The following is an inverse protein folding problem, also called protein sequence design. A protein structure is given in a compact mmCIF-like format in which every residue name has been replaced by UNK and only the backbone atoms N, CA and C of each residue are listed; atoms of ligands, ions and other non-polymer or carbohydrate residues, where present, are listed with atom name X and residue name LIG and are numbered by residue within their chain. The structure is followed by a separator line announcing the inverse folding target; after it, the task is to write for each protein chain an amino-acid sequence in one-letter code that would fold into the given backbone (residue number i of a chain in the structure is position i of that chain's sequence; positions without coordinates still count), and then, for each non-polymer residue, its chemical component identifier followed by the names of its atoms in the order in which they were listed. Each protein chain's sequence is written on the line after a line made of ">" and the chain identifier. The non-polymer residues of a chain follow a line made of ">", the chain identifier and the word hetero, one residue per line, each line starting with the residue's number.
data_IF_097684187339
#
_entry.id   IF_097684187339
#
_cell.length_a   1.000
_cell.length_b   1.000
_cell.length_c   1.000
_cell.angle_alpha   90.00
_cell.angle_beta   90.00
_cell.angle_gamma   90.00
#
_symmetry.space_group_name_H-M   'P 1'
#
loop_
_entity.id
_entity.type
_entity.pdbx_description
1 polymer ?
#
# COMPACT_ATOMS: atom_id res chain seq x y z
N UNK A 1 -12.91 0.70 8.19
CA UNK A 1 -13.34 -0.83 7.59
C UNK A 1 -12.48 -1.64 9.16
N UNK A 2 -12.80 -2.95 8.65
CA UNK A 2 -11.88 -3.64 10.24
C UNK A 2 -11.25 -4.97 9.10
N UNK A 3 -9.90 -5.47 9.63
CA UNK A 3 -9.30 -6.45 9.56
C UNK A 3 -9.31 -7.42 10.86
N UNK A 4 -10.36 -8.54 10.23
CA UNK A 4 -11.40 -9.40 11.33
C UNK A 4 -10.41 -10.27 11.91
N UNK A 5 -8.79 -10.66 11.25
CA UNK A 5 -7.62 -11.40 11.53
C UNK A 5 -6.85 -11.10 13.07
N UNK A 6 -6.74 -9.77 12.97
CA UNK A 6 -6.14 -9.09 13.77
C UNK A 6 -6.22 -9.30 15.24
N UNK A 7 -6.85 -9.97 15.76
CA UNK A 7 -7.32 -10.16 17.28
C UNK A 7 -6.57 -11.39 17.33
N UNK A 8 -7.10 -12.29 15.88
CA UNK A 8 -6.16 -13.40 16.18
C UNK A 8 -4.89 -13.86 16.04
N UNK A 9 -4.41 -12.53 15.41
CA UNK A 9 -2.71 -13.03 15.19
C UNK A 9 -2.14 -12.27 16.68
N UNK A 10 -2.42 -11.11 17.17
CA UNK A 10 -2.61 -10.60 18.38
C UNK A 10 -2.47 -12.22 19.57
N UNK A 11 -3.40 -13.23 19.47
CA UNK A 11 -3.85 -13.80 20.35
C UNK A 11 -2.54 -15.12 20.23
N UNK A 12 -2.43 -15.41 18.86
CA UNK A 12 -1.41 -16.47 18.58
C UNK A 12 -0.29 -16.16 19.09
N UNK A 13 0.37 -14.75 18.95
CA UNK A 13 1.72 -14.30 19.64
C UNK A 13 1.21 -13.73 21.05
N UNK A 14 0.38 -14.38 21.62
CA UNK A 14 0.10 -14.44 23.11
C UNK A 14 -0.16 -13.23 24.22
N UNK A 15 -0.45 -12.49 23.21
CA UNK A 15 -1.16 -11.28 23.40
C UNK A 15 -2.78 -10.90 23.81
N UNK A 16 -3.03 -10.93 24.98
CA UNK A 16 -4.45 -11.19 25.52
C UNK A 16 -5.06 -9.89 24.99
N UNK A 17 -4.35 -8.40 25.31
CA UNK A 17 -5.31 -7.22 24.95
C UNK A 17 -4.31 -6.42 23.86
N UNK A 18 -5.06 -5.40 22.82
CA UNK A 18 -4.00 -4.24 22.07
C UNK A 18 -3.46 -3.81 23.27
N UNK A 19 -4.24 -3.67 24.41
CA UNK A 19 -3.38 -2.21 25.35
C UNK A 19 -1.97 -2.61 26.15
N UNK A 20 -2.18 -4.38 25.74
CA UNK A 20 -0.81 -4.74 26.17
C UNK A 20 0.51 -5.14 24.97
N UNK A 21 -0.20 -5.13 23.98
CA UNK A 21 0.72 -5.53 22.91
C UNK A 21 2.25 -4.06 22.75
N UNK A 22 3.03 -3.55 22.13
CA UNK A 22 4.47 -2.67 21.52
C UNK A 22 3.39 -2.53 20.43
N UNK A 23 3.78 -1.19 19.83
CA UNK A 23 3.08 -1.01 18.69
C UNK A 23 4.23 -1.71 17.72
N UNK A 24 5.78 -2.31 17.79
CA UNK A 24 5.90 -3.32 16.92
C UNK A 24 4.75 -5.08 16.99
N UNK A 25 4.41 -5.23 17.80
CA UNK A 25 3.41 -6.41 17.75
C UNK A 25 2.33 -6.31 16.69
N UNK A 26 2.22 -4.47 17.49
CA UNK A 26 0.73 -4.25 16.35
C UNK A 26 0.91 -3.99 15.31
N UNK A 27 1.87 -3.60 14.63
CA UNK A 27 2.37 -3.64 13.29
C UNK A 27 2.55 -5.25 12.74
N UNK A 28 2.89 -5.96 13.21
CA UNK A 28 2.80 -7.48 12.71
C UNK A 28 1.63 -7.88 12.76
N UNK A 29 0.85 -7.61 13.60
CA UNK A 29 -0.45 -8.21 13.44
C UNK A 29 -1.51 -7.51 12.16
N UNK A 30 -0.77 -6.20 12.28
CA UNK A 30 -1.62 -6.25 11.02
C UNK A 30 -0.90 -6.40 10.03
N UNK A 31 0.19 -6.53 9.78
CA UNK A 31 0.83 -7.11 7.64
C UNK A 31 0.44 -8.67 8.11
N UNK A 32 0.33 -9.25 8.84
CA UNK A 32 -0.61 -10.84 8.94
C UNK A 32 -1.98 -10.49 8.49
N UNK A 33 -3.06 -9.75 9.18
CA UNK A 33 -3.91 -9.48 8.66
C UNK A 33 -4.22 -8.72 7.29
N UNK A 34 -3.59 -8.28 6.68
CA UNK A 34 -3.11 -7.30 5.43
C UNK A 34 -3.18 -8.69 4.60
N UNK A 35 -2.28 -9.75 4.44
CA UNK A 35 -1.53 -10.89 3.74
C UNK A 35 -3.05 -11.89 4.14
N UNK A 36 -3.92 -12.04 4.96
CA UNK A 36 -4.78 -13.05 5.03
C UNK A 36 -5.95 -12.50 4.78
N UNK A 37 -6.25 -11.08 5.12
CA UNK A 37 -7.59 -10.45 4.34
C UNK A 37 -7.61 -9.32 3.20
N UNK A 38 -6.73 -8.90 2.86
CA UNK A 38 -6.41 -8.32 1.59
C UNK A 38 -5.37 -9.29 0.84
N UNK A 39 -5.33 -10.39 0.20
CA UNK A 39 -4.27 -10.90 -0.27
C UNK A 39 -3.65 -10.37 -1.57
N UNK A 40 -4.90 -9.96 -2.02
CA UNK A 40 -4.80 -9.77 -3.86
C UNK A 40 -4.17 -8.45 -3.57
N UNK A 41 -4.65 -7.37 -3.07
CA UNK A 41 -4.14 -6.12 -2.65
C UNK A 41 -2.36 -6.13 -1.85
N UNK A 42 -1.97 -6.96 -1.16
CA UNK A 42 -1.27 -7.39 -0.77
C UNK A 42 0.41 -8.40 -2.02
N UNK A 43 -0.55 -8.81 -2.66
CA UNK A 43 0.47 -9.14 -3.78
C UNK A 43 0.98 -8.14 -4.81
N UNK A 44 -0.06 -6.96 -5.06
CA UNK A 44 0.53 -5.88 -5.87
C UNK A 44 0.90 -4.83 -5.13
N UNK A 45 0.97 -4.88 -3.78
CA UNK A 45 1.96 -4.07 -3.07
C UNK A 45 3.62 -4.93 -3.31
N UNK A 46 3.64 -5.80 -2.92
CA UNK A 46 4.73 -6.53 -3.33
C UNK A 46 5.44 -6.60 -4.77
N UNK A 47 4.30 -6.52 -5.38
CA UNK A 47 5.01 -6.69 -7.43
C UNK A 47 5.10 -4.97 -7.11
N UNK A 48 4.55 -4.14 -6.90
CA UNK A 48 4.86 -2.70 -7.33
C UNK A 48 6.27 -2.41 -6.75
N UNK A 49 6.70 -3.19 -5.15
CA UNK A 49 7.72 -2.70 -4.63
C UNK A 49 9.04 -3.44 -5.38
N UNK A 50 9.19 -4.81 -5.86
CA UNK A 50 9.44 -5.49 -6.84
C UNK A 50 10.05 -4.65 -8.27
N UNK A 51 9.19 -3.57 -8.82
CA UNK A 51 9.03 -3.39 -9.78
C UNK A 51 9.99 -2.19 -9.79
N UNK A 52 9.82 -1.42 -8.05
CA UNK A 52 10.66 -0.41 -8.16
C UNK A 52 12.33 -1.09 -7.88
N UNK A 53 12.48 -1.74 -7.41
CA UNK A 53 13.92 -2.76 -7.40
C UNK A 53 14.57 -2.81 -8.61
N UNK A 54 13.59 -2.75 -9.50
CA UNK A 54 14.52 -3.38 -11.38
C UNK A 54 13.91 -2.31 -12.03
N UNK A 55 13.86 -0.95 -11.35
CA UNK A 55 13.86 0.32 -12.43
C UNK A 55 15.50 0.59 -12.91
N UNK A 56 16.03 0.46 -13.59
CA UNK A 56 17.42 1.06 -13.65
C UNK A 56 17.52 2.64 -14.58
N UNK A 57 16.67 3.10 -15.24
CA UNK A 57 16.38 4.22 -15.89
C UNK A 57 16.53 5.36 -15.18
N UNK A 58 17.09 6.72 -15.64
CA UNK A 58 17.71 7.92 -15.55
C UNK A 58 16.55 8.67 -15.12
N UNK A 59 15.37 8.11 -15.39
CA UNK A 59 14.02 8.92 -14.59
C UNK A 59 13.81 8.61 -13.54
N UNK A 60 14.19 7.05 -13.01
CA UNK A 60 13.72 6.15 -11.85
C UNK A 60 14.00 6.87 -10.31
N UNK A 61 13.12 7.41 -10.08
CA UNK A 61 13.02 7.39 -8.33
C UNK A 61 11.34 6.53 -7.86
N UNK A 62 10.95 6.45 -8.84
CA UNK A 62 9.48 5.73 -8.65
C UNK A 62 9.04 4.35 -9.80
N UNK A 63 7.74 3.59 -8.89
CA UNK A 63 7.66 2.71 -10.00
C UNK A 63 6.10 3.32 -9.60
N UNK A 64 5.13 2.24 -10.91
CA UNK A 64 3.54 2.66 -10.70
C UNK A 64 2.60 1.96 -10.91
N UNK A 65 1.26 1.67 -10.50
CA UNK A 65 0.71 0.69 -11.00
C UNK A 65 -0.84 1.11 -10.78
N UNK A 66 -1.53 1.14 -11.80
CA UNK A 66 -3.11 1.24 -11.83
C UNK A 66 -3.54 0.07 -11.67
N UNK A 67 -4.81 0.45 -11.06
CA UNK A 67 -5.82 -1.55 -11.23
C UNK A 67 -7.32 -0.45 -11.28
N UNK A 68 -8.42 -1.43 -11.53
CA UNK A 68 -9.29 -0.80 -11.44
C UNK A 68 -9.78 -0.63 -10.09
N UNK A 69 -10.39 0.73 -9.70
CA UNK A 69 -10.64 0.68 -8.41
C UNK A 69 -12.43 -0.54 -7.86
N UNK A 70 -13.00 -1.11 -8.80
CA UNK A 70 -14.04 -1.80 -8.77
C UNK A 70 -13.89 -2.86 -8.64
N UNK A 71 -12.59 -3.53 -9.38
CA UNK A 71 -11.89 -5.03 -9.15
C UNK A 71 -11.63 -5.24 -7.64
N UNK A 72 -11.68 -6.56 -7.58
CA UNK A 72 -11.30 -6.82 -6.09
C UNK A 72 -10.12 -6.43 -5.62
N UNK A 73 -9.04 -6.67 -6.63
CA UNK A 73 -7.90 -6.17 -6.55
C UNK A 73 -7.61 -4.77 -5.86
N UNK A 74 -8.26 -3.88 -6.72
CA UNK A 74 -8.33 -3.13 -6.87
C UNK A 74 -8.96 -2.15 -5.71
N UNK A 75 -10.03 -2.72 -4.89
CA UNK A 75 -10.72 -2.49 -3.58
C UNK A 75 -9.65 -2.66 -2.73
N UNK A 76 -8.90 -3.61 -2.69
CA UNK A 76 -8.08 -4.39 -1.40
C UNK A 76 -6.69 -3.49 -1.59
N UNK A 77 -6.21 -3.40 -3.01
CA UNK A 77 -4.94 -2.35 -2.80
C UNK A 77 -5.31 -0.80 -2.73
N UNK A 78 -6.32 -0.30 -2.70
CA UNK A 78 -7.02 1.17 -2.20
C UNK A 78 -7.39 1.32 -0.63
N UNK A 79 -7.50 -0.18 -0.29
CA UNK A 79 -7.82 -0.61 1.37
C UNK A 79 -6.23 -0.51 1.98
N UNK A 80 -5.09 -0.86 1.38
CA UNK A 80 -3.72 -0.51 1.67
C UNK A 80 -3.16 0.49 1.72
N UNK A 81 -3.37 1.36 0.30
CA UNK A 81 -2.23 2.43 0.27
C UNK A 81 -3.21 3.99 0.17
N UNK A 82 -4.33 3.82 0.25
CA UNK A 82 -5.32 4.84 0.51
C UNK A 82 -5.22 5.53 2.03
N UNK A 83 -5.49 4.69 2.86
CA UNK A 83 -5.35 5.09 4.73
C UNK A 83 -4.25 5.26 4.90
N UNK A 84 -3.90 6.46 5.71
CA UNK A 84 -2.70 6.86 6.17
C UNK A 84 -2.30 5.60 7.32
N UNK A 85 -2.81 4.72 8.17
CA UNK A 85 -2.16 3.94 8.86
C UNK A 85 -1.91 2.95 8.37
N UNK A 86 -2.36 1.86 7.55
CA UNK A 86 -2.00 0.78 7.02
C UNK A 86 -1.14 1.03 5.75
N UNK A 87 -1.11 2.00 5.42
CA UNK A 87 0.30 2.51 4.39
C UNK A 87 1.88 3.00 5.24
N UNK A 88 1.42 3.89 6.16
CA UNK A 88 2.61 4.07 7.07
C UNK A 88 3.26 2.34 7.88
N UNK A 89 2.29 1.41 7.90
CA UNK A 89 2.72 0.31 8.54
C UNK A 89 3.61 -0.29 7.32
N UNK A 90 2.58 -0.15 6.22
CA UNK A 90 3.58 -1.07 4.79
C UNK A 90 4.94 -0.12 4.69
N UNK A 91 5.13 1.17 4.24
CA UNK A 91 6.35 1.71 4.16
C UNK A 91 7.42 1.48 5.37
N UNK A 92 7.24 1.28 6.70
CA UNK A 92 7.84 0.87 7.39
C UNK A 92 8.42 -0.61 7.76
N UNK A 93 7.73 -1.46 7.33
CA UNK A 93 7.83 -2.72 6.60
C UNK A 93 8.62 -3.13 5.62
N UNK A 94 8.73 -2.49 4.19
CA UNK A 94 8.94 -2.13 2.75
C UNK A 94 10.37 -1.32 3.07
N UNK A 95 10.26 -0.39 3.96
CA UNK A 95 11.86 0.20 3.63
C UNK A 95 11.91 1.40 2.32
N UNK A 96 10.40 1.83 2.03
CA UNK A 96 9.99 2.85 0.92
C UNK A 96 9.45 3.71 1.00
N UNK A 97 8.59 4.63 0.63
CA UNK A 97 7.40 5.65 0.04
C UNK A 97 6.19 5.41 -0.67
N UNK A 98 5.20 5.08 -0.12
CA UNK A 98 4.06 4.84 -0.79
C UNK A 98 3.23 6.06 -1.06
N UNK A 99 2.81 6.22 -2.48
CA UNK A 99 1.71 7.11 -2.46
C UNK A 99 0.45 6.96 -3.21
N UNK A 100 -0.70 7.60 -3.06
CA UNK A 100 -2.30 7.00 -3.93
C UNK A 100 -2.88 8.48 -4.25
N UNK A 101 -2.49 8.55 -6.06
CA UNK A 101 -2.78 9.86 -6.67
C UNK A 101 -3.83 9.84 -7.09
N UNK A 102 -5.00 9.15 -7.01
CA UNK A 102 -6.03 8.82 -7.25
C UNK A 102 -7.00 7.92 -6.55
N UNK A 103 -7.95 7.44 -6.81
CA UNK A 103 -9.07 6.29 -6.58
C UNK A 103 -8.22 4.72 -7.42
N UNK A 104 -7.43 4.90 -8.31
CA UNK A 104 -6.54 3.46 -9.32
C UNK A 104 -5.17 3.36 -9.09
N UNK A 105 -4.15 4.73 -8.74
CA UNK A 105 -3.07 4.63 -8.78
C UNK A 105 -1.78 4.54 -7.64
N UNK A 106 -1.68 3.59 -7.64
CA UNK A 106 -0.45 3.61 -6.61
C UNK A 106 0.50 3.80 -6.90
N UNK A 107 1.57 4.06 -6.27
CA UNK A 107 2.62 4.58 -6.67
C UNK A 107 3.98 4.41 -5.49
N UNK A 108 5.40 3.72 -5.71
CA UNK A 108 6.10 3.70 -4.57
C UNK A 108 7.52 4.39 -5.19
N UNK A 109 8.33 4.75 -3.78
CA UNK A 109 9.69 5.33 -4.04
C UNK A 109 10.39 5.11 -3.04
N UNK A 110 11.94 4.95 -3.00
CA UNK A 110 12.55 4.47 -2.29
C UNK A 110 12.89 6.02 -1.07
N UNK A 111 11.97 7.27 -1.60
CA UNK A 111 12.12 8.46 -0.86
C UNK A 111 10.59 9.44 -0.86
N UNK A 112 10.53 10.70 -0.30
CA UNK A 112 9.40 10.74 -0.39
C UNK A 112 9.13 12.02 -1.72
N UNK A 113 10.20 12.21 -1.90
CA UNK A 113 10.28 13.37 -2.63
C UNK A 113 10.44 13.01 -4.25
N UNK A 114 10.53 11.50 -4.53
CA UNK A 114 10.53 10.53 -5.90
C UNK A 114 8.84 10.30 -5.60
N UNK A 115 7.99 10.95 -4.54
CA UNK A 115 6.04 10.58 -5.14
C UNK A 115 6.35 12.05 -5.27
N UNK A 116 6.50 12.58 -5.56
CA UNK A 116 6.07 14.09 -6.28
C UNK A 116 5.87 14.17 -7.52
N UNK A 117 4.35 14.66 -7.71
CA UNK A 117 4.24 14.92 -9.33
C UNK A 117 4.50 16.04 -9.88
N UNK A 118 4.48 16.46 -10.94
CA UNK A 118 4.40 17.46 -12.04
C UNK A 118 3.05 18.07 -11.65
N UNK A 119 2.43 19.37 -12.09
CA UNK A 119 1.03 19.74 -12.09
C UNK A 119 0.46 18.76 -13.59
N UNK A 120 0.93 18.78 -15.10
CA UNK A 120 1.36 18.45 -15.79
C UNK A 120 0.43 16.51 -15.19
N UNK A 121 1.56 15.94 -14.72
CA UNK A 121 1.24 14.35 -14.19
C UNK A 121 -0.62 14.22 -13.46
N UNK A 122 -0.50 15.47 -12.38
CA UNK A 122 -1.40 15.37 -11.92
C UNK A 122 -2.63 15.48 -12.70
N UNK A 123 -3.19 16.68 -13.84
CA UNK A 123 -4.04 16.66 -14.67
C UNK A 123 -4.31 15.03 -15.34
N UNK A 124 -2.89 14.68 -15.69
CA UNK A 124 -3.31 13.66 -16.86
C UNK A 124 -4.11 12.40 -15.66
N UNK A 125 -3.51 12.30 -14.61
CA UNK A 125 -3.92 11.42 -13.53
C UNK A 125 -5.21 11.34 -13.40
N UNK A 126 -5.97 12.65 -13.38
CA UNK A 126 -7.37 13.18 -13.38
C UNK A 126 -8.22 12.93 -14.33
N UNK A 127 -7.69 12.36 -15.78
CA UNK A 127 -8.58 13.00 -17.21
C UNK A 127 -9.29 11.69 -17.20
N UNK A 128 -10.68 11.55 -17.14
CA UNK A 128 -11.57 10.65 -17.22
C UNK A 128 -11.13 9.48 -18.52
N UNK A 129 -10.65 10.22 -19.47
CA UNK A 129 -9.93 9.77 -20.88
C UNK A 129 -8.82 8.82 -20.87
N UNK A 130 -8.00 8.55 -19.16
CA UNK A 130 -6.84 7.74 -19.03
C UNK A 130 -7.34 6.76 -17.86
N UNK A 131 -8.74 6.79 -17.66
CA UNK A 131 -9.22 6.04 -16.50
C UNK A 131 -10.57 5.41 -17.26
N UNK A 132 -9.81 4.08 -17.74
CA UNK A 132 -10.79 2.87 -17.93
C UNK A 132 -10.30 2.17 -16.24
N UNK A 133 -11.00 2.92 -15.48
CA UNK A 133 -10.73 2.50 -14.40
C UNK A 133 -12.14 1.62 -13.99
#
# INVERSE_FOLDING_TARGET
>A
MSYPSINRHLAAAGIATVAAATQEQLADAFLKAFDEDLPLGMAHVRDLVEKLDNTTDEAGERAMLTLDPISDEGKQFARLLGPDIPRQILQDHFGVQFGFYNCCKGVVSKTRDGLRMTLAEQMEAQHPNFVDC
#
